data_IF_097375317805
#
_entry.id   IF_097375317805
#
_cell.length_a   1.000
_cell.length_b   1.000
_cell.length_c   1.000
_cell.angle_alpha   90.00
_cell.angle_beta   90.00
_cell.angle_gamma   90.00
#
_symmetry.space_group_name_H-M   'P 1'
#
loop_
_entity.id
_entity.type
_entity.pdbx_description
1 polymer ?
#
# COMPACT_ATOMS: atom_id res chain seq x y z
N UNK A 1 28.40 -17.50 15.95
CA UNK A 1 28.71 -16.44 15.54
C UNK A 1 27.97 -16.04 14.08
N UNK A 2 27.66 -14.59 13.93
CA UNK A 2 27.17 -13.86 12.51
C UNK A 2 28.59 -13.46 12.16
N UNK A 3 29.10 -13.73 10.62
CA UNK A 3 30.10 -13.69 10.32
C UNK A 3 29.72 -12.34 9.19
N UNK A 4 30.63 -10.83 9.79
CA UNK A 4 30.34 -9.79 9.24
C UNK A 4 30.44 -9.51 7.71
N UNK A 5 30.02 -9.32 6.98
CA UNK A 5 30.51 -9.17 5.46
C UNK A 5 31.78 -7.89 5.54
N UNK A 6 32.73 -8.46 5.12
CA UNK A 6 34.11 -8.07 4.82
C UNK A 6 33.94 -6.46 4.43
N UNK A 7 34.27 -4.72 4.82
CA UNK A 7 34.15 -3.73 4.91
C UNK A 7 34.06 -3.48 3.22
N UNK A 8 35.57 -3.98 3.09
CA UNK A 8 35.81 -3.69 1.34
C UNK A 8 35.01 -4.64 0.11
N UNK A 9 33.69 -4.31 0.14
CA UNK A 9 33.17 -4.63 -1.25
C UNK A 9 33.13 -4.44 -2.84
N UNK A 10 33.90 -5.00 -3.60
CA UNK A 10 34.51 -4.57 -4.75
C UNK A 10 33.24 -4.04 -5.50
N UNK A 11 33.49 -3.04 -6.22
CA UNK A 11 32.24 -2.13 -6.88
C UNK A 11 31.39 -2.82 -7.81
N UNK A 12 31.76 -4.01 -8.58
CA UNK A 12 31.03 -4.59 -9.32
C UNK A 12 29.89 -5.13 -8.49
N UNK A 13 30.23 -6.10 -7.34
CA UNK A 13 29.25 -6.38 -6.64
C UNK A 13 28.54 -5.46 -5.76
N UNK A 14 28.57 -4.07 -5.49
CA UNK A 14 28.15 -3.27 -5.51
C UNK A 14 26.81 -2.28 -6.82
N UNK A 15 27.17 -2.54 -8.06
CA UNK A 15 26.34 -2.36 -8.94
C UNK A 15 25.33 -3.96 -8.98
N UNK A 16 25.71 -4.56 -8.84
CA UNK A 16 25.10 -6.22 -8.91
C UNK A 16 24.10 -5.63 -7.88
N UNK A 17 24.23 -5.02 -6.68
CA UNK A 17 23.41 -5.90 -5.66
C UNK A 17 22.59 -4.00 -5.50
N UNK A 18 23.05 -2.77 -6.39
CA UNK A 18 22.06 -2.08 -6.78
C UNK A 18 20.58 -2.04 -8.02
N UNK A 19 21.58 -2.92 -9.06
CA UNK A 19 20.95 -3.81 -9.63
C UNK A 19 19.55 -4.40 -9.51
N UNK A 20 19.79 -5.49 -8.09
CA UNK A 20 18.40 -6.26 -7.82
C UNK A 20 18.33 -5.08 -6.77
N UNK A 21 18.51 -4.39 -5.81
CA UNK A 21 17.66 -3.74 -5.57
C UNK A 21 16.41 -2.69 -6.27
N UNK A 22 17.01 -2.09 -7.19
CA UNK A 22 15.95 -1.53 -8.35
C UNK A 22 15.50 -2.50 -9.08
N UNK A 23 15.83 -3.31 -9.03
CA UNK A 23 14.52 -4.71 -9.64
C UNK A 23 13.46 -5.46 -8.84
N UNK A 24 14.11 -5.66 -7.42
CA UNK A 24 13.22 -5.24 -6.43
C UNK A 24 12.31 -4.32 -6.04
N UNK A 25 12.59 -3.47 -6.53
CA UNK A 25 11.81 -2.35 -6.36
C UNK A 25 11.14 -2.07 -7.53
N UNK A 26 11.22 -2.10 -8.79
CA UNK A 26 10.49 -2.28 -9.90
C UNK A 26 9.55 -3.38 -9.35
N UNK A 27 9.61 -4.59 -9.41
CA UNK A 27 9.07 -5.51 -9.13
C UNK A 27 7.87 -5.68 -8.01
N UNK A 28 8.36 -4.69 -6.87
CA UNK A 28 7.60 -4.15 -5.77
C UNK A 28 6.55 -3.01 -6.82
N UNK A 29 6.80 -2.19 -7.29
CA UNK A 29 5.93 -1.67 -8.61
C UNK A 29 4.83 -2.11 -9.16
N UNK A 30 5.92 -3.09 -9.97
CA UNK A 30 4.94 -3.83 -10.48
C UNK A 30 3.92 -4.67 -10.43
N UNK A 31 3.36 -4.82 -9.38
CA UNK A 31 2.45 -5.45 -8.73
C UNK A 31 1.33 -4.82 -8.89
N UNK A 32 1.09 -4.54 -10.09
CA UNK A 32 -0.72 -4.20 -10.38
C UNK A 32 -1.07 -5.21 -11.11
N UNK A 33 -2.03 -6.11 -10.31
CA UNK A 33 -3.10 -6.73 -10.42
C UNK A 33 -4.16 -6.32 -11.59
N UNK A 34 -3.84 -6.10 -12.59
CA UNK A 34 -4.81 -5.68 -13.87
C UNK A 34 -5.81 -6.73 -13.74
N UNK A 35 -6.81 -5.71 -14.47
CA UNK A 35 -8.86 -6.33 -14.62
C UNK A 35 -9.14 -7.68 -15.74
N UNK A 36 -7.63 -8.00 -16.37
CA UNK A 36 -7.21 -9.33 -17.03
C UNK A 36 -7.01 -10.50 -16.66
N UNK A 37 -6.18 -10.17 -15.26
CA UNK A 37 -5.67 -10.82 -14.55
C UNK A 37 -6.60 -11.56 -13.85
N UNK A 38 -7.22 -10.59 -13.05
CA UNK A 38 -8.75 -10.92 -11.73
C UNK A 38 -9.72 -11.79 -12.69
N UNK A 39 -10.11 -11.53 -14.25
CA UNK A 39 -10.90 -11.99 -15.05
C UNK A 39 -10.60 -13.43 -15.44
N UNK A 40 -8.78 -13.56 -15.69
CA UNK A 40 -8.77 -14.90 -15.98
C UNK A 40 -8.61 -15.85 -14.71
N UNK A 41 -8.59 -15.22 -13.29
CA UNK A 41 -8.55 -16.11 -12.26
C UNK A 41 -10.14 -16.75 -12.00
N UNK A 42 -10.95 -15.42 -12.27
CA UNK A 42 -12.55 -15.96 -12.11
C UNK A 42 -12.81 -16.54 -13.06
N UNK A 43 -12.58 -16.53 -14.42
CA UNK A 43 -12.99 -17.55 -15.76
C UNK A 43 -12.49 -19.08 -15.75
N UNK A 44 -12.09 -19.62 -14.50
CA UNK A 44 -11.52 -21.19 -14.73
C UNK A 44 -12.36 -21.86 -14.56
N UNK A 45 -12.60 -22.56 -15.23
CA UNK A 45 -13.84 -23.79 -14.76
C UNK A 45 -13.06 -24.86 -14.28
N UNK A 46 -13.36 -25.29 -12.77
CA UNK A 46 -12.46 -25.99 -11.68
C UNK A 46 -12.73 -25.87 -10.02
N UNK A 47 -13.36 -24.85 -9.82
CA UNK A 47 -13.92 -24.10 -8.70
C UNK A 47 -12.61 -24.70 -7.91
N UNK A 48 -12.41 -23.55 -6.40
CA UNK A 48 -11.23 -23.25 -5.33
C UNK A 48 -10.44 -22.17 -5.85
N UNK A 49 -10.52 -21.31 -6.71
CA UNK A 49 -9.89 -19.73 -6.85
C UNK A 49 -10.96 -19.03 -6.09
N UNK A 50 -9.57 -18.31 -4.88
CA UNK A 50 -9.62 -17.65 -4.24
C UNK A 50 -9.18 -15.70 -5.15
N UNK A 51 -9.67 -14.98 -4.74
CA UNK A 51 -9.53 -13.19 -5.49
C UNK A 51 -9.41 -12.33 -4.15
N UNK A 52 -8.73 -11.79 -3.39
CA UNK A 52 -8.81 -11.05 -2.80
C UNK A 52 -8.13 -9.42 -3.42
N UNK A 53 -9.30 -8.55 -3.39
CA UNK A 53 -9.04 -7.54 -3.96
C UNK A 53 -8.81 -6.10 -2.59
N UNK A 54 -7.69 -5.74 -2.43
CA UNK A 54 -7.55 -4.43 -1.20
C UNK A 54 -8.23 -3.43 -2.34
N UNK A 55 -9.68 -2.65 -1.33
CA UNK A 55 -9.65 -1.87 -2.27
C UNK A 55 -9.49 -0.38 -1.56
N UNK A 56 -8.48 -0.29 -0.76
CA UNK A 56 -7.90 0.78 -0.39
C UNK A 56 -6.85 1.52 -0.93
N UNK A 57 -7.04 2.46 -1.38
CA UNK A 57 -5.44 3.82 -1.58
C UNK A 57 -5.18 4.39 -1.40
N UNK A 58 -4.21 5.34 -1.87
CA UNK A 58 -3.44 6.71 -1.37
C UNK A 58 -4.38 7.67 -0.88
N UNK A 59 -5.99 7.60 -1.56
CA UNK A 59 -6.94 8.49 -1.02
C UNK A 59 -7.31 8.26 0.70
N UNK A 60 -7.46 6.61 0.61
CA UNK A 60 -7.69 6.09 2.06
C UNK A 60 -6.32 6.14 2.91
N UNK A 61 -5.12 6.29 3.04
CA UNK A 61 -4.27 6.16 3.63
C UNK A 61 -3.68 7.89 4.16
N UNK A 62 -4.32 8.58 2.84
CA UNK A 62 -4.01 10.10 3.38
C UNK A 62 -4.76 10.64 4.14
N UNK A 63 -6.38 9.76 4.54
CA UNK A 63 -6.86 10.60 5.36
C UNK A 63 -7.01 9.44 6.67
N UNK A 64 -6.22 8.41 6.73
CA UNK A 64 -6.58 7.77 7.86
C UNK A 64 -5.78 8.71 9.12
N UNK A 65 -6.38 8.41 10.23
CA UNK A 65 -6.83 9.13 11.40
C UNK A 65 -7.19 7.93 12.70
N UNK A 66 -6.48 8.13 13.89
CA UNK A 66 -6.91 7.28 14.92
C UNK A 66 -8.22 7.42 15.37
N UNK A 67 -9.20 6.03 15.57
CA UNK A 67 -10.67 6.49 16.00
C UNK A 67 -11.69 6.92 15.14
N UNK A 68 -11.09 6.82 13.65
CA UNK A 68 -11.93 7.12 12.36
C UNK A 68 -11.41 5.90 11.03
N UNK A 69 -12.16 5.68 10.51
CA UNK A 69 -12.37 5.11 9.02
C UNK A 69 -13.19 5.52 7.85
N UNK A 70 -12.49 6.46 7.19
CA UNK A 70 -12.86 7.11 6.06
C UNK A 70 -12.61 6.22 4.61
N UNK A 71 -13.81 5.31 4.34
CA UNK A 71 -13.49 4.72 3.25
C UNK A 71 -14.26 5.08 1.48
N UNK A 72 -13.76 5.23 0.88
CA UNK A 72 -13.45 6.05 -0.68
C UNK A 72 -14.07 4.62 -1.44
N UNK A 73 -15.17 4.45 -1.34
CA UNK A 73 -16.28 3.03 -1.98
C UNK A 73 -17.05 3.99 -3.15
N UNK A 74 -17.20 5.26 -3.02
CA UNK A 74 -18.81 5.70 -3.74
C UNK A 74 -18.40 5.44 -5.22
N UNK A 75 -17.68 5.54 -5.88
CA UNK A 75 -16.75 5.13 -7.26
C UNK A 75 -16.56 4.36 -7.53
N UNK A 76 -16.28 3.05 -6.47
CA UNK A 76 -15.37 1.96 -6.49
C UNK A 76 -15.89 0.94 -7.20
N UNK A 77 -17.03 0.44 -7.88
CA UNK A 77 -17.13 -0.47 -8.32
C UNK A 77 -16.89 -1.36 -8.97
N UNK A 78 -16.10 -1.65 -9.34
CA UNK A 78 -15.01 -2.06 -10.42
C UNK A 78 -14.88 -3.84 -10.04
N UNK A 79 -14.78 -3.91 -8.83
CA UNK A 79 -15.08 -5.43 -8.36
C UNK A 79 -16.10 -5.99 -7.85
N UNK A 80 -17.32 -5.43 -8.02
CA UNK A 80 -18.60 -5.54 -8.13
C UNK A 80 -19.01 -6.15 -9.32
N UNK A 81 -18.89 -5.11 -10.33
CA UNK A 81 -19.03 -5.48 -11.67
C UNK A 81 -18.90 -6.67 -12.14
N UNK A 82 -17.18 -7.10 -11.79
CA UNK A 82 -16.14 -8.33 -12.45
C UNK A 82 -16.88 -9.61 -11.93
N UNK A 83 -17.08 -9.15 -10.38
CA UNK A 83 -17.98 -10.51 -9.71
C UNK A 83 -19.19 -10.90 -10.74
N UNK A 84 -20.04 -9.81 -10.51
CA UNK A 84 -21.34 -10.50 -11.39
C UNK A 84 -20.88 -10.98 -13.14
N UNK A 85 -20.11 -10.70 -13.66
CA UNK A 85 -19.66 -11.10 -15.10
C UNK A 85 -19.15 -12.37 -15.15
N UNK A 86 -18.72 -12.61 -13.67
CA UNK A 86 -18.27 -13.81 -13.69
C UNK A 86 -19.05 -15.36 -12.86
N UNK A 87 -20.44 -14.72 -12.31
CA UNK A 87 -20.88 -15.32 -10.99
C UNK A 87 -20.31 -15.69 -9.91
N UNK A 88 -19.46 -14.81 -9.98
CA UNK A 88 -18.42 -15.03 -8.27
C UNK A 88 -18.98 -14.73 -7.08
N UNK A 89 -19.00 -15.26 -5.67
CA UNK A 89 -19.40 -14.74 -4.84
C UNK A 89 -18.13 -13.54 -4.04
N UNK A 90 -19.33 -12.75 -3.74
CA UNK A 90 -18.45 -11.47 -3.85
C UNK A 90 -18.74 -11.19 -2.04
N UNK A 91 -17.33 -11.79 -0.79
CA UNK A 91 -17.37 -11.69 0.55
C UNK A 91 -17.00 -10.36 0.71
N UNK A 92 -17.65 -9.35 1.26
CA UNK A 92 -16.62 -8.19 1.98
C UNK A 92 -15.66 -8.52 3.34
N UNK A 93 -14.84 -7.71 3.44
CA UNK A 93 -14.24 -7.95 4.59
C UNK A 93 -13.54 -6.76 4.89
N UNK A 94 -13.80 -6.52 5.98
CA UNK A 94 -13.20 -5.49 6.95
C UNK A 94 -12.09 -5.49 8.25
N UNK A 95 -11.17 -4.80 8.20
CA UNK A 95 -10.18 -5.22 9.34
C UNK A 95 -10.28 -3.73 10.03
N UNK A 96 -9.80 -3.89 12.17
CA UNK A 96 -9.92 -3.06 12.52
C UNK A 96 -8.56 -2.88 13.49
N UNK A 97 -8.18 -1.89 13.14
CA UNK A 97 -7.11 -0.97 14.29
C UNK A 97 -5.98 -0.38 13.89
N UNK A 98 -6.12 -1.20 12.25
CA UNK A 98 -5.08 -0.26 11.66
C UNK A 98 -4.72 0.71 11.37
N UNK A 99 -5.70 2.15 11.79
CA UNK A 99 -5.60 3.06 11.57
C UNK A 99 -4.93 3.88 12.92
N UNK A 100 -4.86 3.19 13.85
CA UNK A 100 -4.51 3.46 15.35
C UNK A 100 -2.91 3.18 15.71
N UNK A 101 -2.17 2.33 14.68
CA UNK A 101 -1.39 2.53 14.95
C UNK A 101 -0.15 3.06 14.46
N UNK A 102 -0.43 4.29 14.16
CA UNK A 102 0.37 5.39 13.53
C UNK A 102 -0.19 6.67 13.48
N UNK A 103 0.54 7.86 13.90
CA UNK A 103 -0.58 8.94 14.07
C UNK A 103 0.13 9.75 12.46
N UNK A 104 -0.79 10.55 11.95
CA UNK A 104 -0.87 11.17 10.82
C UNK A 104 -0.32 12.51 10.73
N UNK A 105 0.71 13.16 9.95
CA UNK A 105 0.16 14.62 10.15
C UNK A 105 -0.58 15.68 9.46
N UNK A 106 -1.58 16.48 10.40
CA UNK A 106 -2.30 16.99 9.68
C UNK A 106 -2.07 17.93 8.16
N UNK A 107 -3.19 17.03 7.79
CA UNK A 107 -3.45 17.15 5.95
C UNK A 107 -4.29 18.02 5.60
N UNK A 108 -5.26 18.77 7.15
CA UNK A 108 -6.50 19.09 6.48
C UNK A 108 -7.14 19.63 4.42
N UNK A 109 -8.29 19.12 4.47
CA UNK A 109 -8.35 19.60 3.15
C UNK A 109 -8.12 21.20 2.87
N UNK A 110 -7.32 21.63 1.64
CA UNK A 110 -6.56 23.18 1.71
C UNK A 110 -5.43 23.49 1.82
N UNK A 111 -4.97 22.65 2.87
CA UNK A 111 -3.64 22.91 3.52
C UNK A 111 -2.62 22.86 2.02
N UNK A 112 -1.72 23.32 2.40
CA UNK A 112 -0.14 23.63 1.21
C UNK A 112 0.33 21.92 1.24
N UNK A 113 0.00 21.62 2.30
CA UNK A 113 0.51 20.31 2.41
C UNK A 113 -0.77 19.12 1.93
N UNK A 114 -1.66 19.32 2.23
CA UNK A 114 -2.82 18.51 1.43
C UNK A 114 -2.91 18.57 -0.30
N UNK A 115 -2.67 20.36 -0.74
CA UNK A 115 -2.50 20.58 -2.35
C UNK A 115 -1.69 19.63 -2.76
N UNK A 116 -0.16 19.83 -2.06
CA UNK A 116 1.03 19.37 -3.04
C UNK A 116 0.93 17.80 -2.71
N UNK A 117 0.54 17.17 -1.58
CA UNK A 117 -0.16 15.24 -2.26
C UNK A 117 -0.62 14.81 -3.15
N UNK A 118 -2.08 16.06 -3.30
CA UNK A 118 -3.47 15.84 -4.30
C UNK A 118 -2.85 15.48 -5.94
N UNK A 119 -1.98 17.03 -5.78
CA UNK A 119 -1.14 17.15 -7.09
C UNK A 119 0.28 15.96 -7.43
N UNK A 120 0.72 15.47 -6.59
CA UNK A 120 1.48 14.35 -6.53
C UNK A 120 0.71 13.07 -6.78
N UNK A 121 -0.02 12.80 -6.33
CA UNK A 121 -1.22 11.60 -6.57
C UNK A 121 -1.74 11.76 -8.04
N UNK A 122 -2.35 13.30 -8.58
CA UNK A 122 -2.74 13.20 -9.83
C UNK A 122 -1.49 13.15 -10.77
N UNK A 123 -0.05 13.52 -10.64
CA UNK A 123 1.04 13.26 -11.76
C UNK A 123 1.42 11.70 -11.63
N UNK A 124 1.92 11.46 -10.30
CA UNK A 124 2.13 10.13 -10.59
C UNK A 124 1.44 8.72 -9.53
N UNK A 125 0.75 8.95 -9.30
CA UNK A 125 -0.99 7.71 -9.08
C UNK A 125 0.04 7.61 -7.64
N UNK A 126 0.90 8.05 -6.60
CA UNK A 126 1.80 7.84 -5.78
C UNK A 126 1.36 8.99 -4.66
N UNK A 127 1.76 8.90 -3.53
CA UNK A 127 1.64 10.13 -2.49
C UNK A 127 2.70 9.21 -1.27
N UNK A 128 2.66 10.24 -0.47
CA UNK A 128 4.16 9.99 0.61
C UNK A 128 2.95 10.28 1.77
N UNK A 129 2.49 9.60 2.36
CA UNK A 129 1.95 9.98 3.78
C UNK A 129 2.88 10.18 4.64
N UNK A 130 2.67 11.40 5.17
CA UNK A 130 3.57 11.43 6.65
C UNK A 130 3.17 11.15 7.49
N UNK A 131 3.68 10.15 7.92
CA UNK A 131 3.27 9.65 9.50
C UNK A 131 4.10 9.39 10.23
N UNK A 132 3.88 8.62 11.91
CA UNK A 132 4.73 8.98 12.53
C UNK A 132 4.48 8.38 14.02
N UNK A 133 4.92 7.10 14.75
CA UNK A 133 4.55 6.68 15.43
C UNK A 133 5.80 6.85 16.56
N UNK A 134 5.99 5.69 17.54
CA UNK A 134 6.85 5.98 18.52
C UNK A 134 8.33 5.72 18.15
N UNK A 135 9.69 6.23 18.53
CA UNK A 135 10.38 5.78 18.63
C UNK A 135 11.25 4.34 19.14
N UNK A 136 12.38 3.77 18.78
CA UNK A 136 13.08 2.56 19.43
C UNK A 136 13.12 3.27 20.95
N UNK A 137 14.00 4.44 21.24
CA UNK A 137 13.98 4.63 23.06
C UNK A 137 13.05 5.88 23.40
N UNK A 138 12.35 6.63 22.28
CA UNK A 138 11.56 7.48 23.09
C UNK A 138 9.83 6.94 22.63
N UNK A 139 9.04 7.65 23.12
CA UNK A 139 7.69 7.52 22.86
C UNK A 139 6.76 8.40 22.21
N UNK A 140 8.00 9.59 21.98
CA UNK A 140 7.14 10.88 21.65
C UNK A 140 6.57 10.80 19.75
N UNK A 141 8.06 10.20 19.60
CA UNK A 141 8.18 10.42 17.97
C UNK A 141 9.20 9.25 17.46
N UNK A 142 9.02 8.50 16.13
CA UNK A 142 10.00 7.90 15.34
C UNK A 142 9.16 6.80 14.16
N UNK A 143 9.41 5.60 13.55
CA UNK A 143 8.58 4.81 12.87
C UNK A 143 8.27 3.75 13.00
N UNK A 144 8.52 3.54 14.92
CA UNK A 144 7.73 2.03 14.97
C UNK A 144 6.24 2.36 15.58
N UNK A 145 5.38 1.28 15.72
CA UNK A 145 3.75 1.40 15.80
C UNK A 145 3.64 1.75 17.42
N UNK A 146 2.44 2.51 17.37
CA UNK A 146 1.81 2.73 19.08
C UNK A 146 1.44 1.40 19.16
N UNK A 147 1.57 0.69 20.58
CA UNK A 147 1.09 -0.48 21.39
C UNK A 147 -0.42 -0.17 21.93
#
# INVERSE_FOLDING_TARGET
>A
MVEFAPLFVPLERRLQTFAVLQLIFYLALRLVLGKESAAHILSRKGGGNLLSIVTGDIQESLNARPGAYKLVLRNRKGFIRLTLMHGAALMPIFSFGENDIYEQVENSPGSWLRWFQDRLHKSTRGSIPLFYGRGVFQYSFGLVPYR
#
